data_IF_567603429199
#
_entry.id   IF_567603429199
#
_cell.length_a   1.000
_cell.length_b   1.000
_cell.length_c   1.000
_cell.angle_alpha   90.00
_cell.angle_beta   90.00
_cell.angle_gamma   90.00
#
_symmetry.space_group_name_H-M   'P 1'
#
loop_
_entity.id
_entity.type
_entity.pdbx_description
1 polymer ?
2 non-polymer ?
3 non-polymer ?
4 non-polymer ?
5 water ?
#
# COMPACT_ATOMS: atom_id res chain seq x y z
N UNK A 4 -5.89 -11.45 -20.27
CA UNK A 4 -6.07 -10.68 -19.00
C UNK A 4 -4.88 -9.75 -18.75
N UNK A 5 -5.19 -8.52 -18.37
CA UNK A 5 -4.18 -7.49 -18.12
C UNK A 5 -4.34 -6.96 -16.71
N UNK A 6 -3.23 -6.85 -16.00
CA UNK A 6 -3.21 -6.36 -14.62
C UNK A 6 -2.34 -5.11 -14.54
N UNK A 7 -2.88 -4.06 -13.95
CA UNK A 7 -2.15 -2.82 -13.68
C UNK A 7 -1.75 -2.77 -12.22
N UNK A 8 -0.48 -2.50 -11.97
CA UNK A 8 0.00 -2.18 -10.64
C UNK A 8 0.39 -0.70 -10.67
N UNK A 9 -0.32 0.13 -9.92
CA UNK A 9 -0.14 1.58 -10.00
C UNK A 9 -0.05 2.11 -8.56
N UNK A 10 1.01 2.87 -8.26
CA UNK A 10 1.37 3.06 -6.86
C UNK A 10 1.79 4.49 -6.55
N UNK A 11 1.61 4.83 -5.27
CA UNK A 11 2.22 5.98 -4.65
C UNK A 11 3.39 5.48 -3.80
N UNK A 12 4.48 6.24 -3.77
CA UNK A 12 5.58 5.94 -2.87
C UNK A 12 6.44 7.19 -2.73
N UNK A 13 6.68 7.61 -1.50
CA UNK A 13 7.55 8.74 -1.24
C UNK A 13 8.98 8.33 -0.90
N UNK A 14 9.15 7.31 -0.06
CA UNK A 14 10.48 6.86 0.33
C UNK A 14 10.80 5.45 -0.18
N UNK A 15 9.99 4.94 -1.10
CA UNK A 15 10.33 3.76 -1.86
C UNK A 15 9.81 2.44 -1.33
N UNK A 16 9.25 2.42 -0.11
CA UNK A 16 8.83 1.13 0.44
C UNK A 16 7.69 0.52 -0.40
N UNK A 17 6.68 1.32 -0.70
CA UNK A 17 5.53 0.83 -1.48
C UNK A 17 5.97 0.46 -2.89
N UNK A 18 6.85 1.27 -3.49
CA UNK A 18 7.38 0.90 -4.79
C UNK A 18 8.04 -0.46 -4.73
N UNK A 19 8.82 -0.71 -3.67
CA UNK A 19 9.60 -1.95 -3.59
C UNK A 19 8.68 -3.17 -3.59
N UNK A 20 7.63 -3.12 -2.78
CA UNK A 20 6.76 -4.30 -2.72
C UNK A 20 5.89 -4.42 -3.97
N UNK A 21 5.54 -3.31 -4.60
CA UNK A 21 4.77 -3.36 -5.82
C UNK A 21 5.61 -3.92 -6.95
N UNK A 22 6.94 -3.62 -6.96
CA UNK A 22 7.84 -4.21 -7.96
C UNK A 22 7.92 -5.72 -7.81
N UNK A 23 7.92 -6.22 -6.56
CA UNK A 23 7.85 -7.66 -6.36
C UNK A 23 6.55 -8.23 -6.90
N UNK A 24 5.43 -7.56 -6.64
CA UNK A 24 4.14 -8.02 -7.17
C UNK A 24 4.18 -8.11 -8.69
N UNK A 25 4.73 -7.09 -9.34
CA UNK A 25 4.86 -7.12 -10.79
C UNK A 25 5.67 -8.33 -11.24
N UNK A 26 6.79 -8.58 -10.58
CA UNK A 26 7.64 -9.71 -10.95
C UNK A 26 6.90 -11.03 -10.83
N UNK A 27 6.07 -11.18 -9.78
CA UNK A 27 5.42 -12.47 -9.51
C UNK A 27 4.25 -12.74 -10.44
N UNK A 28 3.57 -11.71 -10.92
CA UNK A 28 2.42 -11.88 -11.79
C UNK A 28 2.87 -12.45 -13.13
N UNK A 29 2.10 -13.43 -13.62
CA UNK A 29 2.28 -13.94 -14.97
C UNK A 29 1.33 -13.22 -15.93
N UNK A 30 1.65 -13.31 -17.21
CA UNK A 30 0.76 -12.72 -18.19
C UNK A 30 0.99 -11.23 -18.32
N UNK A 31 0.01 -10.58 -18.94
CA UNK A 31 0.16 -9.19 -19.34
C UNK A 31 -0.06 -8.27 -18.16
N UNK A 32 0.81 -7.28 -18.01
CA UNK A 32 0.89 -6.51 -16.80
C UNK A 32 1.67 -5.25 -17.08
N UNK A 33 1.40 -4.22 -16.29
CA UNK A 33 2.13 -2.95 -16.34
C UNK A 33 2.30 -2.47 -14.90
N UNK A 34 3.47 -1.91 -14.59
CA UNK A 34 3.67 -1.22 -13.32
C UNK A 34 4.08 0.22 -13.59
N UNK A 35 3.41 1.16 -12.95
CA UNK A 35 3.75 2.58 -13.04
C UNK A 35 3.45 3.28 -11.72
N UNK A 36 4.11 4.41 -11.45
CA UNK A 36 3.62 5.31 -10.42
C UNK A 36 2.34 6.00 -10.88
N UNK A 37 1.53 6.42 -9.91
CA UNK A 37 0.27 7.09 -10.23
C UNK A 37 0.51 8.32 -11.11
N UNK A 38 1.63 9.01 -10.90
CA UNK A 38 1.91 10.19 -11.70
C UNK A 38 2.00 9.90 -13.20
N UNK A 39 2.24 8.64 -13.58
CA UNK A 39 2.34 8.24 -14.98
C UNK A 39 1.06 7.60 -15.49
N UNK A 40 -0.08 7.84 -14.83
CA UNK A 40 -1.31 7.18 -15.23
C UNK A 40 -1.72 7.51 -16.66
N UNK A 41 -1.28 8.64 -17.21
CA UNK A 41 -1.60 8.96 -18.59
C UNK A 41 -0.88 8.08 -19.59
N UNK A 42 0.06 7.23 -19.15
CA UNK A 42 0.76 6.33 -20.05
C UNK A 42 -0.08 5.14 -20.46
N UNK A 43 -1.22 4.90 -19.80
CA UNK A 43 -2.02 3.73 -20.05
C UNK A 43 -3.48 4.12 -20.22
N UNK A 44 -4.25 3.17 -20.75
CA UNK A 44 -5.70 3.29 -20.89
C UNK A 44 -6.32 2.36 -19.85
N UNK A 45 -6.92 2.95 -18.81
CA UNK A 45 -7.47 2.13 -17.73
C UNK A 45 -8.48 1.11 -18.24
N UNK A 46 -9.16 1.43 -19.35
CA UNK A 46 -10.19 0.51 -19.87
C UNK A 46 -9.62 -0.82 -20.30
N UNK A 47 -8.33 -0.87 -20.60
CA UNK A 47 -7.71 -2.09 -21.08
C UNK A 47 -7.37 -3.07 -19.98
N UNK A 48 -7.46 -2.68 -18.72
CA UNK A 48 -6.98 -3.49 -17.61
C UNK A 48 -8.15 -4.12 -16.87
N UNK A 49 -8.10 -5.44 -16.72
CA UNK A 49 -9.12 -6.18 -15.99
C UNK A 49 -8.95 -6.04 -14.49
N UNK A 50 -7.70 -5.96 -14.02
CA UNK A 50 -7.38 -5.87 -12.60
C UNK A 50 -6.57 -4.61 -12.35
N UNK A 51 -6.98 -3.83 -11.35
CA UNK A 51 -6.27 -2.63 -10.93
C UNK A 51 -5.77 -2.86 -9.52
N UNK A 52 -4.46 -2.87 -9.33
CA UNK A 52 -3.84 -3.08 -8.03
C UNK A 52 -3.21 -1.75 -7.63
N UNK A 53 -3.72 -1.13 -6.58
CA UNK A 53 -3.27 0.20 -6.17
C UNK A 53 -2.29 0.05 -5.01
N UNK A 54 -1.09 0.58 -5.18
CA UNK A 54 -0.12 0.65 -4.11
C UNK A 54 -0.22 1.95 -3.35
N UNK A 55 -0.32 1.84 -2.03
CA UNK A 55 -0.52 3.00 -1.18
C UNK A 55 0.30 2.85 0.10
N UNK A 56 0.77 3.98 0.62
CA UNK A 56 1.34 4.00 1.96
C UNK A 56 0.33 4.59 2.94
N UNK A 57 0.34 4.08 4.16
CA UNK A 57 -0.59 4.51 5.19
C UNK A 57 -0.17 5.86 5.73
N UNK A 58 -1.12 6.79 5.77
CA UNK A 58 -0.98 8.12 6.33
C UNK A 58 -2.15 8.30 7.31
N UNK A 59 -1.86 8.33 8.61
CA UNK A 59 -2.89 8.48 9.64
C UNK A 59 -4.00 7.45 9.46
N UNK A 60 -3.60 6.19 9.35
CA UNK A 60 -4.47 5.02 9.25
C UNK A 60 -5.25 4.92 7.95
N UNK A 61 -4.92 5.72 6.94
CA UNK A 61 -5.69 5.73 5.71
C UNK A 61 -4.75 5.79 4.51
N UNK A 62 -5.31 5.53 3.33
CA UNK A 62 -4.54 5.65 2.11
C UNK A 62 -3.95 7.05 1.98
N UNK A 63 -2.70 7.14 1.55
CA UNK A 63 -2.10 8.44 1.28
C UNK A 63 -2.90 9.17 0.20
N UNK A 64 -2.84 10.50 0.23
CA UNK A 64 -3.77 11.31 -0.54
C UNK A 64 -3.69 11.02 -2.03
N UNK A 65 -2.48 10.86 -2.58
CA UNK A 65 -2.38 10.63 -4.02
C UNK A 65 -3.13 9.36 -4.42
N UNK A 66 -3.02 8.32 -3.59
CA UNK A 66 -3.64 7.04 -3.88
C UNK A 66 -5.14 7.11 -3.63
N UNK A 67 -5.55 7.77 -2.55
CA UNK A 67 -6.96 7.98 -2.28
C UNK A 67 -7.63 8.71 -3.43
N UNK A 68 -7.04 9.84 -3.85
CA UNK A 68 -7.61 10.59 -4.95
C UNK A 68 -7.69 9.74 -6.22
N UNK A 69 -6.65 8.95 -6.51
CA UNK A 69 -6.68 8.13 -7.71
C UNK A 69 -7.83 7.13 -7.64
N UNK A 70 -7.97 6.43 -6.51
CA UNK A 70 -9.05 5.46 -6.38
C UNK A 70 -10.39 6.13 -6.57
N UNK A 71 -10.53 7.35 -6.06
CA UNK A 71 -11.79 8.05 -6.17
C UNK A 71 -12.06 8.60 -7.57
N UNK A 72 -11.14 8.43 -8.51
CA UNK A 72 -11.44 8.69 -9.92
C UNK A 72 -11.96 7.44 -10.64
N UNK A 73 -11.93 6.28 -9.99
CA UNK A 73 -12.33 5.02 -10.61
C UNK A 73 -13.74 4.66 -10.20
N UNK A 74 -14.45 4.00 -11.12
CA UNK A 74 -15.78 3.49 -10.86
C UNK A 74 -15.89 2.09 -11.45
N UNK A 75 -16.46 1.16 -10.69
CA UNK A 75 -16.79 -0.18 -11.15
C UNK A 75 -15.58 -0.94 -11.68
N UNK A 76 -14.39 -0.70 -11.12
CA UNK A 76 -13.19 -1.41 -11.51
C UNK A 76 -12.92 -2.55 -10.53
N UNK A 77 -12.45 -3.68 -11.06
CA UNK A 77 -11.97 -4.78 -10.22
C UNK A 77 -10.68 -4.33 -9.57
N UNK A 78 -10.69 -4.16 -8.25
CA UNK A 78 -9.64 -3.41 -7.57
C UNK A 78 -9.08 -4.20 -6.40
N UNK A 79 -7.78 -4.02 -6.20
CA UNK A 79 -6.99 -4.62 -5.15
C UNK A 79 -6.12 -3.54 -4.55
N UNK A 80 -5.60 -3.76 -3.35
CA UNK A 80 -4.57 -2.87 -2.83
C UNK A 80 -3.37 -3.62 -2.30
N UNK A 81 -2.23 -2.94 -2.39
CA UNK A 81 -1.00 -3.32 -1.71
C UNK A 81 -0.61 -2.11 -0.89
N UNK A 82 -0.63 -2.23 0.44
CA UNK A 82 -0.28 -1.15 1.32
C UNK A 82 1.00 -1.42 2.08
N UNK A 83 1.74 -0.35 2.41
CA UNK A 83 2.80 -0.40 3.40
C UNK A 83 2.49 0.54 4.55
N UNK A 84 2.93 0.15 5.75
CA UNK A 84 2.79 0.95 6.95
C UNK A 84 3.90 0.53 7.89
N UNK A 85 4.17 1.36 8.90
CA UNK A 85 5.25 1.07 9.84
C UNK A 85 4.82 0.24 11.04
N UNK A 86 3.53 0.25 11.37
CA UNK A 86 3.05 -0.50 12.52
C UNK A 86 3.26 -2.00 12.32
N UNK A 87 3.21 -2.74 13.43
CA UNK A 87 3.25 -4.20 13.34
C UNK A 87 2.06 -4.72 12.54
N UNK A 88 2.31 -5.72 11.67
CA UNK A 88 1.24 -6.25 10.84
C UNK A 88 0.22 -7.03 11.65
N UNK A 89 0.54 -7.40 12.89
CA UNK A 89 -0.40 -8.09 13.77
C UNK A 89 -1.21 -7.14 14.66
N UNK A 90 -0.99 -5.84 14.55
CA UNK A 90 -1.57 -4.88 15.49
C UNK A 90 -3.02 -4.55 15.14
N UNK A 91 -3.75 -4.05 16.13
CA UNK A 91 -5.10 -3.55 15.87
C UNK A 91 -5.06 -2.35 14.92
N UNK A 92 -4.01 -1.54 15.01
CA UNK A 92 -3.84 -0.44 14.07
C UNK A 92 -3.79 -0.95 12.64
N UNK A 93 -3.00 -1.99 12.38
CA UNK A 93 -2.93 -2.54 11.03
C UNK A 93 -4.30 -3.05 10.57
N UNK A 94 -5.05 -3.69 11.48
CA UNK A 94 -6.39 -4.16 11.11
C UNK A 94 -7.30 -2.99 10.75
N UNK A 95 -7.21 -1.90 11.51
CA UNK A 95 -7.97 -0.69 11.20
C UNK A 95 -7.58 -0.14 9.83
N UNK A 96 -6.28 -0.11 9.54
CA UNK A 96 -5.84 0.35 8.22
C UNK A 96 -6.40 -0.54 7.12
N UNK A 97 -6.33 -1.86 7.31
CA UNK A 97 -6.85 -2.77 6.31
C UNK A 97 -8.33 -2.52 6.06
N UNK A 98 -9.10 -2.31 7.13
CA UNK A 98 -10.52 -2.05 6.98
C UNK A 98 -10.77 -0.71 6.29
N UNK A 99 -9.95 0.30 6.61
CA UNK A 99 -10.11 1.59 5.95
C UNK A 99 -9.86 1.48 4.45
N UNK A 100 -8.82 0.72 4.06
CA UNK A 100 -8.52 0.55 2.65
C UNK A 100 -9.61 -0.28 1.96
N UNK A 101 -10.14 -1.28 2.66
CA UNK A 101 -11.25 -2.06 2.11
C UNK A 101 -12.45 -1.17 1.85
N UNK A 102 -12.79 -0.31 2.83
CA UNK A 102 -13.94 0.58 2.68
C UNK A 102 -13.72 1.51 1.48
N UNK A 103 -12.52 2.06 1.35
CA UNK A 103 -12.25 2.99 0.26
C UNK A 103 -12.42 2.30 -1.09
N UNK A 104 -11.89 1.09 -1.24
CA UNK A 104 -11.93 0.40 -2.52
C UNK A 104 -13.33 -0.11 -2.85
N UNK A 105 -14.09 -0.50 -1.83
CA UNK A 105 -15.41 -1.08 -2.05
C UNK A 105 -16.49 -0.06 -2.30
N UNK A 106 -16.25 1.22 -1.96
CA UNK A 106 -17.32 2.21 -2.00
C UNK A 106 -17.91 2.36 -3.39
N UNK A 107 -17.07 2.52 -4.41
CA UNK A 107 -17.53 2.72 -5.78
C UNK A 107 -16.89 1.76 -6.77
N UNK A 108 -16.06 0.83 -6.30
CA UNK A 108 -15.41 -0.13 -7.18
C UNK A 108 -15.67 -1.53 -6.65
N UNK A 109 -15.08 -2.51 -7.33
CA UNK A 109 -15.35 -3.92 -7.08
C UNK A 109 -14.14 -4.51 -6.38
N UNK A 110 -14.13 -4.40 -5.05
CA UNK A 110 -12.95 -4.77 -4.27
C UNK A 110 -12.87 -6.29 -4.12
N UNK A 111 -11.72 -6.86 -4.46
CA UNK A 111 -11.50 -8.30 -4.39
C UNK A 111 -10.62 -8.69 -3.20
N UNK A 112 -9.44 -8.08 -3.07
CA UNK A 112 -8.52 -8.44 -2.00
C UNK A 112 -7.45 -7.37 -1.88
N UNK A 113 -6.74 -7.41 -0.75
CA UNK A 113 -5.61 -6.53 -0.53
C UNK A 113 -4.65 -7.17 0.45
N UNK A 114 -3.47 -6.57 0.57
CA UNK A 114 -2.46 -7.05 1.50
C UNK A 114 -1.72 -5.86 2.07
N UNK A 115 -1.34 -5.95 3.33
CA UNK A 115 -0.47 -4.96 3.96
C UNK A 115 0.90 -5.56 4.23
N UNK A 116 1.93 -4.75 4.02
CA UNK A 116 3.31 -5.11 4.31
C UNK A 116 3.91 -3.98 5.12
N UNK A 117 5.04 -4.24 5.76
CA UNK A 117 5.65 -3.27 6.65
C UNK A 117 6.72 -2.48 5.92
N UNK A 118 6.88 -1.22 6.33
CA UNK A 118 7.87 -0.34 5.75
C UNK A 118 8.44 0.63 6.76
N UNK A 119 9.77 0.77 6.73
CA UNK A 119 10.45 1.65 7.66
C UNK A 119 9.90 3.07 7.64
N UNK A 120 10.00 3.73 8.80
CA UNK A 120 9.68 5.15 8.93
C UNK A 120 10.85 5.96 8.38
N UNK A 121 10.54 6.97 7.58
CA UNK A 121 11.58 7.77 6.95
C UNK A 121 12.45 8.45 8.01
N UNK A 122 13.69 8.75 7.65
CA UNK A 122 14.57 9.48 8.55
C UNK A 122 13.93 10.79 8.99
N UNK A 123 13.33 11.53 8.06
CA UNK A 123 12.75 12.82 8.41
C UNK A 123 11.60 12.66 9.40
N UNK A 124 10.76 11.63 9.22
CA UNK A 124 9.62 11.45 10.13
C UNK A 124 10.09 10.95 11.48
N UNK A 125 11.12 10.11 11.52
CA UNK A 125 11.67 9.69 12.81
C UNK A 125 12.17 10.90 13.60
N UNK A 126 12.75 11.89 12.92
CA UNK A 126 13.18 13.10 13.62
C UNK A 126 11.99 13.93 14.08
N UNK A 127 10.97 14.08 13.24
CA UNK A 127 9.78 14.87 13.61
C UNK A 127 9.00 14.23 14.73
N UNK A 128 9.14 12.91 14.93
CA UNK A 128 8.46 12.22 16.01
C UNK A 128 8.98 12.65 17.39
N UNK A 129 10.17 13.25 17.43
CA UNK A 129 10.76 13.73 18.68
C UNK A 129 10.42 15.20 18.91
N UNK A 130 9.51 15.77 18.12
CA UNK A 130 9.18 17.18 18.18
C UNK A 130 7.67 17.37 18.20
N UNK A 131 7.25 18.55 18.64
CA UNK A 131 5.85 18.92 18.57
C UNK A 131 5.40 19.04 17.12
N UNK A 132 4.18 18.58 16.77
CA UNK A 132 3.16 17.98 17.63
C UNK A 132 3.17 16.46 17.66
N UNK A 133 3.99 15.78 16.86
CA UNK A 133 3.88 14.33 16.77
C UNK A 133 4.24 13.64 18.09
N UNK A 134 5.20 14.19 18.84
CA UNK A 134 5.58 13.55 20.10
C UNK A 134 4.42 13.56 21.08
N UNK A 135 3.74 14.70 21.22
CA UNK A 135 2.58 14.78 22.10
C UNK A 135 1.45 13.89 21.59
N UNK A 136 1.23 13.87 20.27
CA UNK A 136 0.09 13.16 19.73
C UNK A 136 0.20 11.67 20.02
N UNK A 137 1.42 11.14 20.00
CA UNK A 137 1.66 9.71 20.18
C UNK A 137 2.16 9.36 21.57
N UNK A 138 2.10 10.30 22.52
CA UNK A 138 2.67 10.08 23.84
C UNK A 138 2.15 8.81 24.49
N UNK A 139 0.86 8.51 24.32
CA UNK A 139 0.26 7.36 25.00
C UNK A 139 0.03 6.18 24.07
N UNK A 140 0.53 6.23 22.85
CA UNK A 140 0.49 5.07 21.95
C UNK A 140 1.54 4.08 22.46
N UNK A 141 1.14 2.89 22.87
CA UNK A 141 2.12 1.96 23.45
C UNK A 141 3.16 1.50 22.45
N UNK A 142 4.35 1.25 22.97
CA UNK A 142 5.44 0.63 22.23
C UNK A 142 5.91 1.46 21.06
N UNK A 143 5.67 2.77 21.10
CA UNK A 143 5.95 3.63 19.96
C UNK A 143 7.41 3.47 19.51
N UNK A 144 8.35 3.51 20.46
CA UNK A 144 9.77 3.44 20.13
C UNK A 144 10.10 2.12 19.43
N UNK A 145 9.64 1.00 19.99
CA UNK A 145 9.95 -0.30 19.42
C UNK A 145 9.25 -0.54 18.09
N UNK A 146 8.03 -0.01 17.93
CA UNK A 146 7.35 -0.14 16.64
C UNK A 146 8.20 0.49 15.54
N UNK A 147 8.71 1.69 15.81
CA UNK A 147 9.49 2.38 14.80
C UNK A 147 10.79 1.63 14.53
N UNK A 148 11.46 1.19 15.59
CA UNK A 148 12.75 0.52 15.42
C UNK A 148 12.58 -0.80 14.68
N UNK A 149 11.53 -1.56 15.02
CA UNK A 149 11.32 -2.85 14.37
C UNK A 149 10.83 -2.70 12.94
N UNK A 150 10.38 -1.51 12.52
CA UNK A 150 10.06 -1.27 11.13
C UNK A 150 11.29 -0.97 10.27
N UNK A 151 12.43 -0.67 10.90
CA UNK A 151 13.58 -0.15 10.17
C UNK A 151 14.08 -1.12 9.09
N UNK A 152 13.95 -2.42 9.32
CA UNK A 152 14.51 -3.40 8.38
C UNK A 152 13.52 -3.76 7.26
N UNK A 153 12.37 -3.09 7.18
CA UNK A 153 11.31 -3.41 6.23
C UNK A 153 11.18 -2.35 5.14
N UNK A 154 10.72 -2.74 3.95
CA UNK A 154 10.29 -4.10 3.56
C UNK A 154 11.48 -5.05 3.41
N UNK A 155 11.25 -6.32 3.72
CA UNK A 155 12.30 -7.33 3.60
C UNK A 155 11.65 -8.63 3.13
N UNK A 156 12.37 -9.75 3.27
CA UNK A 156 11.88 -11.00 2.72
C UNK A 156 10.52 -11.39 3.29
N UNK A 157 10.28 -11.09 4.58
CA UNK A 157 8.98 -11.43 5.17
C UNK A 157 7.85 -10.71 4.43
N UNK A 158 8.09 -9.48 3.99
CA UNK A 158 7.09 -8.74 3.23
C UNK A 158 6.97 -9.28 1.81
N UNK A 159 8.08 -9.63 1.18
CA UNK A 159 7.99 -10.18 -0.16
C UNK A 159 7.21 -11.49 -0.17
N UNK A 160 7.30 -12.27 0.91
CA UNK A 160 6.53 -13.51 1.00
C UNK A 160 5.04 -13.22 1.12
N UNK A 161 4.67 -12.18 1.86
CA UNK A 161 3.28 -11.75 1.88
C UNK A 161 2.80 -11.36 0.50
N UNK A 162 3.62 -10.61 -0.25
CA UNK A 162 3.26 -10.28 -1.62
C UNK A 162 3.11 -11.54 -2.47
N UNK A 163 4.05 -12.49 -2.33
CA UNK A 163 3.95 -13.72 -3.09
C UNK A 163 2.65 -14.46 -2.80
N UNK A 164 2.29 -14.57 -1.52
CA UNK A 164 1.02 -15.19 -1.16
C UNK A 164 -0.18 -14.46 -1.76
N UNK A 165 -0.14 -13.14 -1.74
CA UNK A 165 -1.21 -12.32 -2.31
C UNK A 165 -1.34 -12.55 -3.81
N UNK A 166 -0.22 -12.60 -4.54
CA UNK A 166 -0.29 -12.86 -5.97
C UNK A 166 -0.71 -14.29 -6.23
N UNK A 167 -0.16 -15.25 -5.48
CA UNK A 167 -0.60 -16.65 -5.59
C UNK A 167 -2.13 -16.76 -5.47
N UNK A 168 -2.67 -16.07 -4.47
CA UNK A 168 -4.08 -16.21 -4.14
C UNK A 168 -4.97 -15.62 -5.22
N UNK A 169 -4.55 -14.50 -5.82
CA UNK A 169 -5.45 -13.71 -6.65
C UNK A 169 -5.15 -13.77 -8.14
N UNK A 170 -3.94 -14.12 -8.56
CA UNK A 170 -3.59 -14.04 -9.97
C UNK A 170 -2.98 -15.33 -10.50
N UNK A 171 -1.93 -15.83 -9.85
CA UNK A 171 -1.22 -17.01 -10.37
C UNK A 171 -0.11 -17.39 -9.41
N UNK A 172 0.37 -18.64 -9.54
CA UNK A 172 1.49 -19.13 -8.73
C UNK A 172 2.83 -18.96 -9.44
#
# INVERSE_FOLDING_TARGET
GSHMKTLIIYSSETGNTKMVCEKAFEYINGEKVIIPIKEEDSINLDEFDNIVVGTWIDKANANAEARKFINTLSNKKIFFIGTLAASLESEHAKKCFNNLTKLCSKKNNFVDGVLTRGKVSKDLQEKFTKFPLNIIHKFVPNMKEIILEADCHPNESDFLLIKGFIDKNFNY
#
